data_IF_560667323621
#
_entry.id   IF_560667323621
#
_cell.length_a   1.000
_cell.length_b   1.000
_cell.length_c   1.000
_cell.angle_alpha   90.00
_cell.angle_beta   90.00
_cell.angle_gamma   90.00
#
_symmetry.space_group_name_H-M   'P 1'
#
loop_
_entity.id
_entity.type
_entity.pdbx_description
1 polymer ?
#
# COMPACT_ATOMS: atom_id res chain seq x y z
N UNK A 1 18.68 -14.86 11.69
CA UNK A 1 17.42 -13.38 11.25
C UNK A 1 17.14 -13.04 12.35
N UNK A 2 17.99 -11.22 12.42
CA UNK A 2 18.06 -10.48 13.80
C UNK A 2 16.66 -10.04 13.95
N UNK A 3 16.31 -9.85 15.06
CA UNK A 3 14.98 -9.94 15.43
C UNK A 3 14.76 -8.38 15.33
N UNK A 4 13.80 -8.46 13.68
CA UNK A 4 13.06 -7.50 13.16
C UNK A 4 11.82 -6.52 14.53
N UNK A 5 12.03 -6.01 15.39
CA UNK A 5 11.45 -5.44 16.06
C UNK A 5 11.23 -4.17 15.81
N UNK A 6 10.09 -3.24 15.59
CA UNK A 6 9.79 -1.86 15.02
C UNK A 6 10.61 -0.75 15.84
N UNK A 7 10.96 0.23 15.60
CA UNK A 7 11.80 1.47 16.81
C UNK A 7 10.56 1.52 17.80
N UNK A 8 10.57 1.78 19.28
CA UNK A 8 9.47 2.56 19.81
C UNK A 8 9.11 3.72 19.65
N UNK A 9 7.99 4.51 19.19
CA UNK A 9 7.75 5.60 18.71
C UNK A 9 8.39 7.02 19.35
N UNK A 10 8.26 8.29 18.62
CA UNK A 10 8.77 9.47 19.76
C UNK A 10 7.61 9.59 20.28
N UNK A 11 7.00 10.28 21.34
CA UNK A 11 5.66 10.36 22.08
C UNK A 11 6.07 11.12 23.00
N UNK A 12 4.67 12.46 23.69
CA UNK A 12 5.26 13.06 24.13
C UNK A 12 5.55 12.54 25.75
N UNK A 13 5.10 11.74 26.46
CA UNK A 13 5.96 10.88 27.50
C UNK A 13 7.28 10.61 27.14
N UNK A 14 7.91 9.96 26.27
CA UNK A 14 9.26 9.57 25.80
C UNK A 14 10.17 11.27 26.13
N UNK A 15 9.34 12.17 25.64
CA UNK A 15 9.94 13.58 25.43
C UNK A 15 10.07 14.16 27.15
N UNK A 16 8.91 13.87 27.56
CA UNK A 16 8.22 14.78 28.95
C UNK A 16 10.04 14.03 30.20
N UNK A 17 10.11 12.41 29.78
CA UNK A 17 10.81 11.93 31.05
C UNK A 17 12.17 12.16 30.50
N UNK A 18 12.90 12.12 28.98
CA UNK A 18 14.11 13.05 28.44
C UNK A 18 14.61 14.12 28.79
N UNK A 19 13.18 15.16 28.99
CA UNK A 19 13.50 16.53 29.58
C UNK A 19 13.25 16.72 30.83
N UNK A 20 13.16 15.57 32.08
CA UNK A 20 12.94 15.16 33.45
C UNK A 20 11.73 16.38 34.23
N UNK A 21 10.50 16.19 33.03
CA UNK A 21 9.92 17.18 33.34
C UNK A 21 8.46 16.39 34.31
N UNK A 22 7.94 17.30 35.03
CA UNK A 22 7.06 16.80 36.51
C UNK A 22 5.97 17.38 36.11
N UNK A 23 4.46 17.03 35.47
CA UNK A 23 3.57 17.54 35.48
C UNK A 23 2.47 18.72 36.67
N UNK A 24 2.45 19.78 36.57
CA UNK A 24 1.94 20.87 37.76
C UNK A 24 0.27 20.51 37.66
N UNK A 25 0.07 19.91 38.82
CA UNK A 25 -1.37 19.85 38.90
C UNK A 25 -2.27 18.10 38.80
N UNK A 26 -3.50 18.04 39.24
CA UNK A 26 -4.05 16.93 39.10
C UNK A 26 -5.15 16.56 38.33
N UNK A 27 -4.05 16.51 37.16
CA UNK A 27 -4.51 15.98 35.92
C UNK A 27 -4.39 14.63 35.24
N UNK A 28 -4.19 13.46 36.00
CA UNK A 28 -3.25 12.05 36.32
C UNK A 28 -3.87 11.69 34.92
N UNK A 29 -5.21 11.33 34.90
CA UNK A 29 -5.94 10.57 33.67
C UNK A 29 -5.57 11.02 32.27
N UNK A 30 -5.68 12.64 32.07
CA UNK A 30 -5.30 13.30 30.54
C UNK A 30 -4.06 13.50 30.49
N UNK A 31 -2.83 13.65 31.22
CA UNK A 31 -1.52 13.34 31.20
C UNK A 31 -1.52 12.21 30.97
N UNK A 32 -1.63 11.05 30.80
CA UNK A 32 -1.34 9.67 30.77
C UNK A 32 -2.26 9.43 29.26
N UNK A 33 -2.98 9.75 28.71
CA UNK A 33 -3.55 10.30 27.79
C UNK A 33 -3.03 10.90 26.45
N UNK A 34 -2.34 11.88 26.83
CA UNK A 34 -1.44 12.74 26.29
C UNK A 34 -0.21 12.19 25.99
N UNK A 35 0.25 11.54 27.47
CA UNK A 35 1.78 10.60 27.04
C UNK A 35 1.92 9.99 26.07
N UNK A 36 0.92 8.81 25.29
CA UNK A 36 0.88 8.08 24.72
C UNK A 36 0.83 8.54 22.67
N UNK A 37 0.80 9.93 22.85
CA UNK A 37 0.86 10.66 21.40
C UNK A 37 1.67 10.47 21.24
N UNK A 38 1.72 10.39 19.54
CA UNK A 38 3.15 10.63 18.77
C UNK A 38 3.36 11.70 18.42
N UNK A 39 4.40 12.41 18.35
CA UNK A 39 4.81 13.93 18.19
C UNK A 39 5.15 13.85 16.42
N UNK A 40 4.24 15.01 15.87
CA UNK A 40 4.68 14.89 14.66
C UNK A 40 5.62 16.44 13.78
N UNK A 41 4.93 17.69 14.91
CA UNK A 41 5.93 18.58 14.95
C UNK A 41 5.98 19.34 15.78
N UNK A 42 6.89 19.57 16.31
CA UNK A 42 7.46 20.63 18.01
C UNK A 42 7.95 21.80 17.30
N UNK A 43 7.24 22.99 17.72
CA UNK A 43 7.41 24.29 18.21
C UNK A 43 8.16 24.59 19.14
N UNK A 44 9.59 25.25 19.27
CA UNK A 44 9.76 25.87 20.40
C UNK A 44 9.95 27.60 19.78
N UNK A 45 9.27 27.79 21.07
CA UNK A 45 8.80 29.20 21.02
C UNK A 45 10.35 30.05 21.03
N UNK A 46 10.50 31.20 20.11
CA UNK A 46 11.75 31.76 19.50
C UNK A 46 12.97 31.11 18.74
N UNK A 47 12.36 29.99 19.20
CA UNK A 47 14.15 29.39 18.53
C UNK A 47 13.73 28.46 16.87
N UNK A 48 13.30 27.47 16.75
CA UNK A 48 13.31 26.61 15.70
C UNK A 48 11.68 25.37 15.66
N UNK A 49 11.56 25.23 14.36
CA UNK A 49 10.52 24.10 14.11
C UNK A 49 11.09 22.98 13.59
N UNK A 50 10.57 21.84 14.56
CA UNK A 50 11.66 20.38 13.94
C UNK A 50 9.88 19.46 14.15
N UNK A 51 9.89 19.29 12.72
CA UNK A 51 8.85 18.21 12.05
C UNK A 51 9.69 16.76 11.65
N UNK A 52 8.95 15.72 11.77
CA UNK A 52 9.23 14.44 11.86
C UNK A 52 8.34 14.19 10.75
N UNK A 53 9.04 12.81 9.87
CA UNK A 53 8.40 11.87 8.42
C UNK A 53 7.32 11.37 9.25
N UNK A 54 6.59 11.41 10.39
CA UNK A 54 5.61 10.36 11.09
C UNK A 54 4.03 11.05 11.15
N UNK A 55 3.16 10.26 11.70
CA UNK A 55 2.20 10.51 11.72
C UNK A 55 1.82 10.79 13.25
N UNK A 56 1.23 12.25 13.65
CA UNK A 56 1.20 12.54 14.93
C UNK A 56 0.79 14.01 15.24
N UNK A 57 0.41 14.27 16.10
CA UNK A 57 0.41 15.28 16.68
C UNK A 57 1.35 16.70 16.67
N UNK A 58 1.10 17.97 16.46
CA UNK A 58 1.96 19.41 16.35
C UNK A 58 1.62 19.92 18.11
N UNK A 59 2.69 19.66 18.70
CA UNK A 59 3.17 20.29 19.64
C UNK A 59 3.98 21.77 19.81
N UNK A 60 3.53 22.67 20.94
CA UNK A 60 4.30 23.97 21.07
C UNK A 60 4.72 24.08 22.62
N UNK A 61 6.15 23.80 22.46
CA UNK A 61 6.59 24.04 24.11
C UNK A 61 7.03 25.80 24.13
N UNK A 62 6.60 26.30 25.34
CA UNK A 62 7.45 27.76 25.44
C UNK A 62 7.63 27.25 27.21
N UNK A 63 8.73 28.47 27.06
CA UNK A 63 9.15 29.05 28.59
C UNK A 63 8.27 30.06 28.72
N UNK A 64 7.57 29.87 30.17
CA UNK A 64 6.95 30.75 30.89
C UNK A 64 8.07 31.99 32.23
N UNK A 65 7.16 32.89 32.41
CA UNK A 65 8.21 34.20 33.20
C UNK A 65 8.49 32.95 34.77
N UNK A 66 7.72 32.78 35.14
CA UNK A 66 8.32 31.73 36.59
C UNK A 66 8.59 30.61 36.32
N UNK A 67 9.43 30.29 34.76
CA UNK A 67 10.44 29.08 35.14
C UNK A 67 9.62 27.86 34.76
N UNK A 68 8.60 27.65 34.29
CA UNK A 68 7.93 26.31 34.28
C UNK A 68 8.04 26.33 32.76
N UNK A 69 7.75 25.38 32.30
CA UNK A 69 7.61 25.12 30.94
C UNK A 69 6.10 24.58 30.15
N UNK A 70 5.97 25.25 29.53
CA UNK A 70 3.88 25.51 28.61
C UNK A 70 4.59 24.47 27.62
N UNK A 71 3.89 22.92 27.66
CA UNK A 71 3.36 22.42 26.39
C UNK A 71 1.94 22.44 25.81
N UNK A 72 1.84 23.18 24.82
CA UNK A 72 -0.16 23.07 24.32
C UNK A 72 0.39 22.09 23.12
N UNK A 73 -0.61 21.00 23.20
CA UNK A 73 -0.67 20.07 21.87
C UNK A 73 -1.82 20.58 21.21
N UNK A 74 -1.92 20.84 19.91
CA UNK A 74 -3.35 21.14 19.34
C UNK A 74 -3.56 19.63 18.42
N UNK A 75 -4.59 19.35 19.31
CA UNK A 75 -5.43 17.70 18.86
C UNK A 75 -6.76 18.31 18.01
N UNK A 76 -6.71 18.01 16.72
CA UNK A 76 -7.91 18.20 15.97
C UNK A 76 -8.26 19.85 16.03
N UNK A 77 -8.99 19.93 16.56
CA UNK A 77 -9.99 21.51 16.83
C UNK A 77 -9.55 22.23 18.05
N UNK A 78 -9.43 21.25 19.25
CA UNK A 78 -9.23 21.55 21.05
C UNK A 78 -7.50 21.87 20.84
N UNK A 79 -7.18 22.62 22.22
CA UNK A 79 -5.84 22.98 22.13
C UNK A 79 -6.14 22.25 23.29
N UNK A 80 -4.82 21.40 23.92
CA UNK A 80 -4.51 21.30 25.25
C UNK A 80 -2.98 21.78 25.68
N UNK A 81 -2.99 22.67 27.15
CA UNK A 81 -2.41 23.24 27.54
C UNK A 81 -1.56 22.37 28.57
N UNK A 82 -0.88 22.39 29.07
CA UNK A 82 -0.08 21.27 29.92
C UNK A 82 1.13 21.91 30.80
N UNK A 83 0.90 22.17 31.98
CA UNK A 83 2.50 22.78 32.51
C UNK A 83 3.24 22.10 33.44
N UNK A 84 4.79 22.03 33.20
CA UNK A 84 5.20 21.18 33.64
C UNK A 84 7.20 22.04 34.62
N UNK A 85 7.21 21.59 35.51
CA UNK A 85 8.10 21.38 36.30
C UNK A 85 9.28 21.10 35.80
N UNK A 86 10.53 21.48 35.76
CA UNK A 86 11.76 20.36 35.45
C UNK A 86 11.87 20.17 36.71
N UNK A 87 12.58 19.02 36.98
CA UNK A 87 13.78 18.59 38.08
C UNK A 87 14.72 19.34 38.45
N UNK A 88 15.48 19.52 37.32
CA UNK A 88 17.24 20.32 37.77
C UNK A 88 16.89 21.37 36.28
N UNK A 89 16.40 22.80 37.13
CA UNK A 89 16.10 23.72 36.54
C UNK A 89 16.67 24.36 35.62
N UNK A 90 16.94 24.24 33.84
CA UNK A 90 17.76 24.24 33.12
C UNK A 90 17.25 25.81 32.26
N UNK A 91 18.09 26.57 31.81
CA UNK A 91 17.52 27.79 30.58
C UNK A 91 17.29 26.91 29.45
N UNK A 92 16.24 28.07 29.02
CA UNK A 92 15.16 27.22 28.23
C UNK A 92 16.13 27.17 26.78
N UNK A 93 17.24 28.13 26.42
CA UNK A 93 17.93 27.36 24.92
C UNK A 93 18.61 26.19 25.43
N UNK A 94 19.20 25.58 26.28
CA UNK A 94 19.35 24.24 26.85
C UNK A 94 18.56 23.24 27.03
N UNK A 95 17.17 23.20 27.26
CA UNK A 95 16.23 22.59 26.96
C UNK A 95 15.84 22.04 25.95
N UNK A 96 15.52 23.15 25.43
CA UNK A 96 15.12 23.38 23.82
C UNK A 96 16.61 22.35 22.66
N UNK A 97 17.99 22.60 22.84
CA UNK A 97 18.76 21.81 22.39
C UNK A 97 18.95 20.52 23.01
N UNK A 98 19.06 19.65 24.17
CA UNK A 98 18.31 18.90 24.85
C UNK A 98 17.28 18.06 24.30
N UNK A 99 15.90 18.67 23.50
CA UNK A 99 14.95 18.48 23.12
C UNK A 99 15.16 17.77 21.40
N UNK A 100 15.85 18.83 20.97
CA UNK A 100 16.25 18.61 19.35
C UNK A 100 17.45 17.25 19.31
N UNK A 101 18.41 17.28 20.56
CA UNK A 101 19.67 16.04 20.22
C UNK A 101 18.63 14.86 20.42
N UNK A 102 18.01 14.67 21.25
CA UNK A 102 17.03 13.60 21.62
C UNK A 102 16.22 12.92 20.23
N UNK A 103 15.74 14.09 19.24
CA UNK A 103 14.40 14.25 18.13
C UNK A 103 15.57 13.68 17.27
N UNK A 104 16.83 14.30 16.96
CA UNK A 104 17.81 13.95 16.02
C UNK A 104 18.32 12.20 16.41
N UNK A 105 18.58 12.05 17.27
CA UNK A 105 18.83 10.55 18.01
C UNK A 105 18.31 9.10 17.47
N UNK A 106 16.76 9.97 17.86
CA UNK A 106 14.86 8.83 17.80
C UNK A 106 14.85 8.65 16.31
N UNK A 107 15.27 9.95 15.33
CA UNK A 107 15.06 9.79 14.35
C UNK A 107 16.00 9.15 13.44
N UNK A 108 17.24 9.23 14.03
CA UNK A 108 18.28 8.76 13.31
C UNK A 108 17.88 6.68 13.58
N UNK A 109 17.84 6.65 14.60
CA UNK A 109 17.70 5.45 14.95
C UNK A 109 16.44 4.09 14.14
N UNK A 110 15.32 5.08 14.09
CA UNK A 110 14.12 4.63 13.27
C UNK A 110 14.44 4.68 12.08
N UNK A 111 15.11 5.73 10.95
CA UNK A 111 15.63 5.78 9.85
C UNK A 111 16.44 4.95 9.77
N UNK A 112 17.14 4.48 10.50
CA UNK A 112 18.56 3.56 10.36
C UNK A 112 17.65 1.85 10.35
N UNK A 113 16.86 1.60 10.64
CA UNK A 113 15.81 0.40 11.00
C UNK A 113 14.67 0.71 9.71
N UNK A 114 14.08 1.66 9.41
CA UNK A 114 13.43 1.76 8.11
C UNK A 114 14.62 1.26 7.00
N UNK A 115 15.66 1.62 6.59
CA UNK A 115 16.20 1.49 5.32
C UNK A 115 16.70 -0.29 5.60
N UNK A 116 17.20 -0.51 6.58
CA UNK A 116 17.17 -2.37 6.75
C UNK A 116 15.89 -2.90 6.58
N UNK A 117 14.93 -2.57 7.19
CA UNK A 117 13.68 -3.22 7.00
C UNK A 117 13.48 -2.65 5.00
N UNK A 118 13.36 -1.79 4.61
CA UNK A 118 13.11 -1.78 2.86
C UNK A 118 14.24 -2.34 2.38
N UNK A 119 15.30 -2.75 2.71
CA UNK A 119 16.50 -3.48 2.14
C UNK A 119 16.07 -5.13 2.37
N UNK A 120 15.19 -5.23 3.04
CA UNK A 120 15.02 -6.72 4.07
C UNK A 120 13.31 -6.86 2.64
N UNK A 121 12.93 -6.37 2.18
CA UNK A 121 11.63 -6.20 1.31
C UNK A 121 12.35 -6.25 0.09
N UNK A 122 13.41 -5.15 -0.42
CA UNK A 122 13.46 -5.37 -1.73
C UNK A 122 14.52 -6.36 -2.00
N UNK A 123 15.09 -7.34 -0.84
CA UNK A 123 15.70 -8.82 -1.56
C UNK A 123 14.53 -9.80 -1.53
N UNK A 124 13.67 -9.49 -0.83
CA UNK A 124 12.25 -10.63 -1.12
C UNK A 124 11.94 -10.75 -2.62
N UNK A 125 11.37 -8.96 -2.72
CA UNK A 125 10.87 -8.73 -3.97
C UNK A 125 12.18 -9.19 -5.56
N UNK A 126 13.15 -8.79 -5.13
CA UNK A 126 14.30 -9.09 -6.25
C UNK A 126 14.53 -10.87 -6.40
N UNK A 127 14.34 -10.85 -5.66
CA UNK A 127 15.02 -12.75 -5.33
C UNK A 127 14.21 -13.81 -6.06
N UNK A 128 12.60 -13.20 -6.31
CA UNK A 128 11.89 -13.64 -7.44
C UNK A 128 10.92 -14.78 -6.30
N UNK A 129 10.89 -14.74 -4.93
CA UNK A 129 10.26 -14.55 -3.96
C UNK A 129 8.85 -14.32 -3.57
N UNK A 130 8.30 -13.32 -4.98
CA UNK A 130 7.23 -12.62 -4.66
C UNK A 130 7.18 -12.14 -3.38
N UNK A 131 5.94 -12.25 -2.85
CA UNK A 131 5.22 -11.89 -1.57
C UNK A 131 5.60 -12.39 -0.29
N UNK A 132 6.13 -13.60 -0.47
CA UNK A 132 6.82 -14.28 0.51
C UNK A 132 7.42 -13.22 1.90
N UNK A 133 7.84 -12.09 1.69
CA UNK A 133 7.91 -11.50 2.77
C UNK A 133 6.76 -11.15 3.97
N UNK A 134 5.50 -11.43 3.19
CA UNK A 134 4.20 -10.98 4.41
C UNK A 134 4.10 -11.73 5.38
N UNK A 135 5.28 -12.40 5.02
CA UNK A 135 4.84 -13.38 6.86
C UNK A 135 5.31 -12.91 7.81
N UNK A 136 6.88 -12.13 7.18
CA UNK A 136 7.79 -11.36 8.22
C UNK A 136 6.63 -10.35 8.56
N UNK A 137 6.32 -9.23 8.00
CA UNK A 137 5.11 -8.33 7.48
C UNK A 137 4.28 -8.66 9.27
N UNK A 138 3.39 -9.87 8.90
CA UNK A 138 2.77 -10.48 10.26
C UNK A 138 3.13 -10.60 11.39
N UNK A 139 4.35 -10.92 11.65
CA UNK A 139 5.24 -10.54 12.85
C UNK A 139 5.90 -9.32 13.11
N UNK A 140 6.33 -8.54 12.58
CA UNK A 140 6.83 -7.39 12.73
C UNK A 140 5.39 -6.48 13.11
N UNK A 141 4.38 -6.53 12.55
CA UNK A 141 3.08 -5.89 13.10
C UNK A 141 2.15 -6.53 13.90
N UNK A 142 2.30 -7.67 14.16
CA UNK A 142 1.55 -8.39 14.90
C UNK A 142 0.22 -8.71 14.94
N UNK A 143 -0.38 -8.80 13.65
CA UNK A 143 -1.53 -8.77 12.92
C UNK A 143 -1.67 -9.74 11.38
N UNK A 144 -2.60 -9.82 11.30
CA UNK A 144 -2.80 -11.10 9.78
C UNK A 144 -2.47 -10.15 8.76
N UNK A 145 -2.00 -10.70 7.63
CA UNK A 145 -1.67 -8.94 6.17
C UNK A 145 -1.75 -10.30 5.04
N UNK A 146 -2.69 -9.54 4.45
CA UNK A 146 -2.86 -10.16 2.85
C UNK A 146 -2.63 -9.19 1.99
N UNK A 147 -2.11 -9.46 0.54
CA UNK A 147 -2.21 -8.35 -0.52
C UNK A 147 -3.29 -8.89 -1.36
N UNK A 148 -4.16 -8.13 -2.41
CA UNK A 148 -5.00 -8.73 -3.40
C UNK A 148 -4.99 -7.78 -4.64
N UNK A 149 -4.91 -8.08 -5.55
CA UNK A 149 -5.01 -7.13 -6.94
C UNK A 149 -6.30 -6.53 -6.81
N UNK A 150 -6.02 -5.61 -8.14
CA UNK A 150 -7.68 -4.79 -8.17
C UNK A 150 -8.89 -5.72 -8.40
N UNK A 151 -8.65 -7.08 -9.05
CA UNK A 151 -9.83 -7.68 -9.48
C UNK A 151 -10.09 -9.21 -7.73
N UNK A 152 -9.60 -7.96 -7.28
CA UNK A 152 -9.78 -8.89 -5.39
C UNK A 152 -9.57 -10.45 -5.23
N UNK A 153 -8.64 -10.81 -6.04
CA UNK A 153 -7.80 -12.10 -6.07
C UNK A 153 -6.73 -11.92 -4.97
N UNK A 154 -6.66 -12.86 -4.40
CA UNK A 154 -5.60 -12.90 -3.23
C UNK A 154 -4.36 -13.35 -3.65
N UNK A 155 -3.46 -12.13 -3.76
CA UNK A 155 -1.85 -12.22 -4.13
C UNK A 155 -1.31 -13.29 -3.15
N UNK A 156 -1.50 -13.00 -2.01
CA UNK A 156 -0.59 -13.57 -1.04
C UNK A 156 -1.33 -13.56 0.24
N UNK A 157 -1.31 -14.46 1.51
CA UNK A 157 -2.18 -14.57 2.54
C UNK A 157 -1.58 -14.89 3.63
N UNK A 158 -0.86 -13.99 4.68
CA UNK A 158 -0.27 -14.38 5.63
C UNK A 158 -1.39 -14.20 7.00
N UNK A 159 -2.65 -15.18 7.53
CA UNK A 159 -2.87 -15.48 8.55
C UNK A 159 -2.39 -16.78 9.34
N UNK A 160 -3.10 -17.12 10.51
CA UNK A 160 -2.96 -17.57 11.86
C UNK A 160 -2.51 -16.85 12.93
N UNK A 161 -3.08 -15.18 13.29
CA UNK A 161 -3.08 -15.27 14.48
C UNK A 161 -4.38 -14.91 15.01
N UNK A 162 -5.13 -14.10 14.63
CA UNK A 162 -6.82 -14.20 14.51
C UNK A 162 -7.78 -14.28 13.59
N UNK A 163 -6.92 -14.92 11.80
CA UNK A 163 -7.52 -15.29 10.78
C UNK A 163 -7.01 -16.41 10.65
N UNK A 164 -8.00 -17.43 10.01
CA UNK A 164 -7.25 -18.56 9.23
C UNK A 164 -6.16 -18.63 8.52
N UNK A 165 -5.50 -19.71 8.51
CA UNK A 165 -4.15 -19.90 7.28
C UNK A 165 -4.94 -19.74 5.95
N UNK A 166 -6.10 -20.29 5.54
CA UNK A 166 -6.29 -19.95 4.18
C UNK A 166 -7.66 -18.73 3.83
N UNK A 167 -7.20 -18.43 2.68
CA UNK A 167 -8.42 -16.99 2.94
C UNK A 167 -9.64 -17.28 2.63
N UNK A 168 -10.18 -16.13 3.21
CA UNK A 168 -11.63 -16.04 3.41
C UNK A 168 -12.49 -14.76 2.74
N UNK A 169 -13.20 -15.28 2.62
CA UNK A 169 -13.89 -13.88 1.71
C UNK A 169 -14.38 -12.75 2.73
N UNK A 170 -14.35 -11.23 2.04
CA UNK A 170 -14.21 -10.33 2.37
C UNK A 170 -15.10 -9.22 1.59
N UNK A 171 -15.78 -8.32 1.77
CA UNK A 171 -16.54 -6.96 1.21
C UNK A 171 -15.42 -6.46 0.41
N UNK A 172 -15.73 -6.38 -0.50
CA UNK A 172 -15.17 -5.14 -2.13
C UNK A 172 -14.73 -4.00 -0.89
N UNK A 173 -13.58 -3.37 -0.93
CA UNK A 173 -12.85 -1.99 -0.63
C UNK A 173 -13.89 -1.07 -1.03
N UNK A 174 -15.06 -0.44 -0.33
CA UNK A 174 -15.60 0.73 -0.79
C UNK A 174 -14.60 2.23 -1.14
N UNK A 175 -14.05 1.99 -2.17
CA UNK A 175 -13.03 3.33 -2.57
C UNK A 175 -13.83 4.48 -3.14
N UNK A 176 -14.46 5.25 -2.10
CA UNK A 176 -15.45 6.37 -2.92
C UNK A 176 -14.15 7.49 -3.20
N UNK A 177 -13.85 7.47 -4.33
CA UNK A 177 -13.14 8.50 -5.15
C UNK A 177 -12.90 10.26 -4.38
N UNK A 178 -11.86 10.12 -3.44
CA UNK A 178 -11.09 11.00 -2.88
C UNK A 178 -11.06 12.24 -3.69
N UNK A 179 -11.96 13.23 -3.92
CA UNK A 179 -12.00 14.40 -4.61
C UNK A 179 -11.38 15.09 -3.20
N UNK A 180 -9.97 15.38 -4.07
CA UNK A 180 -8.55 16.41 -3.50
C UNK A 180 -7.44 16.31 -3.71
N UNK A 181 -6.34 16.67 -4.65
CA UNK A 181 -5.75 17.92 -4.72
C UNK A 181 -4.97 18.64 -3.58
N UNK A 182 -4.07 17.37 -2.90
CA UNK A 182 -2.68 17.86 -2.59
C UNK A 182 -2.45 15.98 -2.00
N UNK A 183 -0.95 15.91 -2.12
CA UNK A 183 -0.52 14.33 -1.84
C UNK A 183 -0.96 14.66 -0.23
N UNK A 184 -1.69 13.94 0.43
CA UNK A 184 -1.01 13.61 1.74
C UNK A 184 0.10 12.97 1.93
N UNK A 185 0.90 13.16 3.15
CA UNK A 185 2.09 11.91 2.79
C UNK A 185 1.81 10.43 3.25
N UNK A 186 0.51 9.93 3.67
CA UNK A 186 0.43 8.75 3.82
C UNK A 186 -0.69 8.46 3.19
N UNK A 187 -0.86 6.48 2.25
CA UNK A 187 -1.82 6.88 1.93
C UNK A 187 -3.60 6.24 2.90
N UNK A 188 -4.34 6.78 2.60
CA UNK A 188 -5.76 6.82 3.15
C UNK A 188 -5.83 5.14 3.75
N UNK A 189 -6.04 4.73 4.99
CA UNK A 189 -6.78 3.70 5.43
C UNK A 189 -8.35 3.77 5.68
N UNK A 190 -9.04 2.82 5.16
CA UNK A 190 -9.74 2.37 5.21
C UNK A 190 -10.45 1.51 6.03
N UNK A 191 -11.99 1.43 6.50
CA UNK A 191 -12.40 0.42 7.11
C UNK A 191 -12.85 -0.79 6.58
N UNK A 192 -12.75 -1.98 6.13
CA UNK A 192 -13.20 -2.92 5.56
C UNK A 192 -14.19 -3.73 6.51
N UNK A 193 -14.57 -5.07 6.19
CA UNK A 193 -15.84 -5.93 6.43
C UNK A 193 -15.94 -7.14 5.76
N UNK A 194 -15.67 -8.41 6.50
CA UNK A 194 -15.55 -9.50 6.33
C UNK A 194 -17.24 -9.88 5.94
N UNK A 195 -16.89 -11.04 5.00
CA UNK A 195 -18.72 -11.36 4.80
C UNK A 195 -18.92 -12.79 5.48
N UNK A 196 -18.15 -13.85 6.41
CA UNK A 196 -18.63 -14.33 6.96
C UNK A 196 -18.63 -13.92 8.70
N UNK A 197 -20.23 -13.65 9.13
CA UNK A 197 -20.28 -13.62 10.09
C UNK A 197 -19.37 -13.75 11.52
N UNK A 198 -18.12 -14.91 11.47
CA UNK A 198 -17.87 -15.33 12.23
C UNK A 198 -16.67 -14.58 12.59
N UNK A 199 -16.14 -13.49 11.74
CA UNK A 199 -15.14 -12.68 11.52
C UNK A 199 -15.30 -11.43 11.60
N UNK A 200 -16.68 -11.09 12.17
CA UNK A 200 -17.12 -9.60 12.17
C UNK A 200 -16.41 -8.75 13.33
N UNK A 201 -16.13 -9.55 14.25
CA UNK A 201 -15.56 -9.16 15.38
C UNK A 201 -14.05 -8.88 15.13
N UNK A 202 -13.30 -9.46 13.85
CA UNK A 202 -12.21 -9.02 13.68
C UNK A 202 -12.06 -7.76 12.72
N UNK A 203 -11.41 -6.80 13.24
CA UNK A 203 -11.35 -5.33 12.52
C UNK A 203 -10.60 -5.56 11.02
N UNK A 204 -10.79 -4.75 10.38
CA UNK A 204 -10.22 -4.97 8.97
C UNK A 204 -9.60 -3.41 8.65
N UNK A 205 -8.71 -3.12 8.18
CA UNK A 205 -8.27 -1.85 7.54
C UNK A 205 -7.57 -2.21 6.43
N UNK A 206 -7.64 -1.71 5.22
CA UNK A 206 -7.32 -1.92 3.79
C UNK A 206 -6.59 -0.50 3.83
N UNK A 207 -5.30 -0.78 3.02
CA UNK A 207 -4.69 0.15 2.47
C UNK A 207 -4.33 0.16 0.99
N UNK A 208 -4.85 1.25 -0.22
CA UNK A 208 -4.99 1.13 -1.33
C UNK A 208 -3.39 0.75 -1.99
N UNK A 209 -2.93 0.63 -3.14
CA UNK A 209 -2.21 0.29 -3.88
C UNK A 209 -2.45 1.48 -5.18
N UNK A 210 -2.44 2.64 -4.91
CA UNK A 210 -2.78 3.68 -5.86
C UNK A 210 -1.55 3.86 -6.70
N UNK A 211 -1.72 3.61 -8.12
CA UNK A 211 -0.43 4.06 -8.95
C UNK A 211 -0.69 5.20 -9.91
N UNK A 212 0.18 5.94 -10.58
CA UNK A 212 -0.80 6.71 -11.70
C UNK A 212 -1.70 6.59 -12.70
N UNK A 213 -1.84 5.22 -13.16
CA UNK A 213 -2.91 4.80 -13.92
C UNK A 213 -4.12 4.08 -13.04
N UNK A 214 -4.26 4.80 -11.59
CA UNK A 214 -5.41 4.18 -10.30
C UNK A 214 -4.87 3.14 -9.46
N UNK A 215 -5.84 2.61 -8.52
CA UNK A 215 -5.50 1.02 -7.60
C UNK A 215 -4.96 0.26 -8.65
N UNK A 216 -4.65 -0.53 -8.34
CA UNK A 216 -3.65 -1.83 -8.93
C UNK A 216 -3.98 -2.78 -7.64
N UNK A 217 -4.55 -2.50 -6.51
CA UNK A 217 -4.65 -3.63 -5.31
C UNK A 217 -4.92 -2.68 -4.38
N UNK A 218 -5.08 -3.70 -3.20
CA UNK A 218 -4.67 -3.87 -1.53
C UNK A 218 -4.04 -4.25 -0.86
N UNK A 219 -3.30 -3.92 0.19
CA UNK A 219 -3.35 -4.38 1.40
C UNK A 219 -4.09 -4.23 2.46
N UNK A 220 -4.23 -5.41 2.80
CA UNK A 220 -5.41 -5.72 3.72
C UNK A 220 -4.54 -5.97 5.18
N UNK A 221 -4.92 -5.73 6.50
CA UNK A 221 -4.65 -5.69 7.57
C UNK A 221 -5.89 -6.32 8.38
N UNK A 222 -5.56 -6.92 9.28
CA UNK A 222 -6.39 -7.41 10.72
C UNK A 222 -6.46 -6.87 11.88
N UNK A 223 -6.63 -5.66 11.79
CA UNK A 223 -6.40 -3.92 12.91
C UNK A 223 -7.09 -3.33 11.97
N UNK A 224 -7.74 -2.78 14.08
CA UNK A 224 -7.95 -1.57 13.94
C UNK A 224 -7.41 0.19 13.47
N UNK A 225 -7.65 0.43 12.26
CA UNK A 225 -6.66 2.01 12.25
C UNK A 225 -6.21 2.31 13.57
N UNK A 226 -6.61 2.22 14.49
CA UNK A 226 -6.68 3.65 15.89
C UNK A 226 -5.45 2.09 16.13
N UNK A 227 -5.48 1.68 16.26
CA UNK A 227 -4.36 0.47 16.69
C UNK A 227 -3.23 0.12 16.29
N UNK A 228 -2.94 1.09 14.86
CA UNK A 228 -1.88 0.99 14.20
C UNK A 228 -0.97 2.39 14.50
N UNK A 229 -0.11 2.33 15.31
CA UNK A 229 1.21 3.18 15.83
C UNK A 229 1.61 4.24 14.60
N UNK A 230 2.19 5.36 15.13
CA UNK A 230 2.73 6.23 13.70
C UNK A 230 4.22 5.61 13.68
N UNK A 231 4.85 4.99 13.90
CA UNK A 231 5.77 4.05 13.79
C UNK A 231 5.41 2.65 12.29
N UNK A 232 4.50 2.13 12.89
CA UNK A 232 3.72 0.98 12.41
C UNK A 232 3.44 1.76 10.95
N UNK A 233 2.36 2.65 11.02
CA UNK A 233 1.84 3.42 9.82
C UNK A 233 2.88 3.62 8.30
N UNK A 234 4.05 4.74 9.14
CA UNK A 234 5.55 4.54 8.64
C UNK A 234 6.04 3.77 8.17
N UNK A 235 6.27 2.48 8.60
CA UNK A 235 7.06 1.19 7.67
C UNK A 235 5.64 0.89 7.07
N UNK A 236 4.93 0.97 7.30
CA UNK A 236 3.74 0.45 6.32
C UNK A 236 3.31 1.06 5.25
N UNK A 237 3.62 2.56 5.54
CA UNK A 237 3.83 3.38 4.09
C UNK A 237 4.79 2.78 3.03
N UNK A 238 6.05 2.51 3.39
CA UNK A 238 7.34 2.00 3.12
C UNK A 238 6.86 0.78 2.30
N UNK A 239 5.95 -0.35 2.95
CA UNK A 239 6.05 -1.52 2.66
C UNK A 239 5.04 -1.39 1.43
N UNK A 240 3.81 -0.61 1.16
CA UNK A 240 2.65 -0.48 0.18
C UNK A 240 3.54 0.20 -0.97
N UNK A 241 4.40 1.15 -0.93
CA UNK A 241 5.76 2.01 -1.98
C UNK A 241 5.98 0.84 -2.52
N UNK A 242 7.27 -0.24 -1.75
CA UNK A 242 7.79 -1.09 -2.62
C UNK A 242 6.54 -2.27 -3.13
N UNK A 243 5.93 -2.68 -2.58
CA UNK A 243 4.27 -3.42 -2.76
C UNK A 243 3.90 -3.02 -4.38
N UNK A 244 3.84 -1.63 -4.36
CA UNK A 244 2.97 -0.76 -5.47
C UNK A 244 4.32 -0.66 -6.59
N UNK A 245 5.09 -0.58 -6.22
CA UNK A 245 6.34 -0.54 -7.43
C UNK A 245 6.43 -2.33 -7.76
N UNK A 246 6.36 -3.01 -7.02
CA UNK A 246 6.24 -4.18 -7.98
C UNK A 246 5.31 -4.23 -8.57
N UNK A 247 3.94 -3.96 -8.41
CA UNK A 247 2.82 -4.23 -9.13
C UNK A 247 2.95 -3.52 -10.07
N UNK A 248 3.33 -2.30 -10.63
CA UNK A 248 3.31 -1.53 -11.07
C UNK A 248 4.14 -1.98 -12.64
N UNK A 249 5.49 -2.26 -11.80
CA UNK A 249 6.54 -3.43 -12.93
C UNK A 249 5.87 -4.41 -13.98
N UNK A 250 5.02 -5.30 -12.69
CA UNK A 250 4.44 -6.46 -13.02
C UNK A 250 3.58 -6.25 -14.31
N UNK A 251 2.61 -5.09 -14.04
CA UNK A 251 1.62 -4.70 -14.55
C UNK A 251 2.10 -4.34 -15.94
N UNK A 252 3.03 -3.27 -15.91
CA UNK A 252 4.15 -3.16 -17.05
C UNK A 252 4.76 -3.93 -18.13
N UNK A 253 5.30 -5.51 -17.71
CA UNK A 253 5.52 -6.51 -18.23
C UNK A 253 4.52 -7.31 -18.96
N UNK A 254 3.21 -7.05 -18.17
CA UNK A 254 2.31 -7.67 -18.67
C UNK A 254 1.35 -6.95 -19.71
N UNK A 255 1.48 -5.57 -19.80
CA UNK A 255 1.32 -4.60 -21.09
C UNK A 255 1.97 -4.47 -21.84
N UNK A 256 3.40 -4.79 -22.11
CA UNK A 256 4.16 -5.21 -23.14
C UNK A 256 4.22 -6.31 -23.86
N UNK A 257 3.96 -7.41 -23.41
CA UNK A 257 3.46 -8.70 -23.44
C UNK A 257 2.31 -8.49 -24.41
N UNK A 258 1.68 -7.90 -23.63
CA UNK A 258 0.18 -7.66 -24.43
C UNK A 258 0.39 -6.98 -25.98
N UNK A 259 1.36 -6.20 -25.87
CA UNK A 259 1.69 -5.17 -27.13
C UNK A 259 2.08 -6.37 -28.17
N UNK A 260 3.13 -6.72 -27.84
CA UNK A 260 4.06 -8.05 -28.92
C UNK A 260 2.99 -9.01 -29.26
N UNK A 261 1.97 -9.62 -28.55
CA UNK A 261 0.83 -10.32 -28.83
C UNK A 261 -0.35 -9.78 -29.64
N UNK A 262 -0.26 -8.72 -29.52
CA UNK A 262 -0.94 -7.76 -30.69
C UNK A 262 -0.13 -7.41 -31.96
N UNK A 263 0.34 -6.92 -31.76
CA UNK A 263 1.68 -6.56 -33.28
C UNK A 263 1.63 -8.12 -33.88
N UNK A 264 2.09 -9.01 -33.05
CA UNK A 264 2.28 -10.38 -34.26
C UNK A 264 0.65 -10.90 -34.58
N UNK A 265 -0.27 -10.67 -34.05
CA UNK A 265 -1.23 -11.01 -34.70
C UNK A 265 -1.97 -10.15 -35.81
N UNK A 266 -1.64 -8.79 -35.78
CA UNK A 266 -1.95 -7.90 -36.76
C UNK A 266 -0.86 -8.40 -37.92
N UNK A 267 0.34 -8.41 -37.79
CA UNK A 267 1.04 -8.97 -38.61
C UNK A 267 0.99 -10.60 -39.25
N UNK A 268 -0.22 -11.41 -38.37
CA UNK A 268 -0.67 -12.46 -38.88
C UNK A 268 -1.88 -12.55 -39.96
N UNK A 269 -2.40 -11.18 -39.53
CA UNK A 269 -4.47 -11.00 -40.27
C UNK A 269 -3.72 -10.43 -41.10
N UNK A 270 -2.87 -9.50 -41.89
CA UNK A 270 -2.06 -8.59 -42.92
C UNK A 270 -1.45 -9.53 -44.09
N UNK A 271 -0.90 -10.34 -43.40
CA UNK A 271 0.04 -11.82 -43.97
C UNK A 271 1.28 -11.51 -44.04
N UNK A 272 1.45 -9.95 -43.37
CA UNK A 272 3.51 -9.43 -42.95
C UNK A 272 4.40 -10.33 -42.56
N UNK A 273 4.16 -11.42 -42.86
CA UNK A 273 5.13 -12.67 -42.62
C UNK A 273 5.64 -13.29 -44.06
N UNK A 274 6.60 -13.43 -44.30
CA UNK A 274 7.62 -14.01 -45.43
C UNK A 274 7.02 -15.65 -45.50
N UNK A 275 6.88 -16.11 -44.65
CA UNK A 275 6.36 -17.49 -44.19
C UNK A 275 5.53 -17.63 -43.29
N UNK A 276 5.24 -19.45 -43.68
CA UNK A 276 4.37 -20.00 -42.52
C UNK A 276 5.20 -20.67 -41.22
N UNK A 277 6.06 -21.12 -42.06
CA UNK A 277 6.91 -21.84 -40.83
C UNK A 277 7.59 -20.42 -39.43
N UNK A 278 7.80 -18.87 -40.34
CA UNK A 278 7.98 -17.78 -39.20
C UNK A 278 6.67 -17.58 -38.18
N UNK A 279 5.57 -17.70 -38.89
CA UNK A 279 4.27 -17.80 -38.26
C UNK A 279 4.17 -18.82 -36.97
N UNK A 280 4.45 -20.57 -37.03
CA UNK A 280 4.38 -21.63 -36.58
C UNK A 280 5.06 -21.22 -35.40
N UNK A 281 7.11 -20.76 -35.44
CA UNK A 281 7.77 -20.66 -35.00
C UNK A 281 7.68 -19.81 -34.00
N UNK A 282 7.23 -18.59 -34.34
CA UNK A 282 7.09 -17.26 -33.09
C UNK A 282 5.77 -17.87 -32.47
N UNK A 283 4.76 -18.06 -32.82
CA UNK A 283 3.27 -18.58 -32.16
C UNK A 283 3.52 -19.83 -30.95
N UNK A 284 4.84 -20.48 -31.24
CA UNK A 284 5.29 -21.23 -30.23
C UNK A 284 5.70 -21.24 -29.34
N UNK A 285 6.84 -19.57 -29.39
CA UNK A 285 7.11 -18.83 -28.23
C UNK A 285 6.00 -18.05 -27.12
N UNK A 286 4.86 -18.06 -27.70
CA UNK A 286 3.52 -17.78 -26.51
C UNK A 286 2.75 -18.94 -26.19
N UNK A 287 3.02 -20.60 -26.58
CA UNK A 287 2.18 -21.63 -26.52
C UNK A 287 1.00 -21.41 -27.57
N UNK A 288 1.17 -20.50 -27.96
CA UNK A 288 -0.43 -20.39 -29.61
C UNK A 288 0.35 -21.56 -30.39
N UNK A 289 -0.38 -22.58 -31.38
CA UNK A 289 0.26 -24.00 -32.36
C UNK A 289 -1.16 -23.15 -33.50
N UNK A 290 -0.03 -22.06 -34.38
CA UNK A 290 -0.65 -22.10 -36.04
C UNK A 290 0.06 -23.38 -36.36
N UNK A 291 0.65 -24.56 -36.43
CA UNK A 291 0.20 -25.69 -37.25
C UNK A 291 -0.84 -26.31 -37.58
N UNK A 292 -1.78 -25.47 -36.76
CA UNK A 292 -3.28 -26.60 -36.46
C UNK A 292 -4.23 -24.42 -37.74
N UNK A 293 -5.21 -25.47 -38.77
CA UNK A 293 -6.05 -24.32 -38.86
C UNK A 293 -6.80 -23.29 -37.84
N UNK A 294 -6.88 -22.28 -38.08
CA UNK A 294 -7.82 -21.65 -37.01
C UNK A 294 -8.85 -20.76 -37.63
N UNK A 295 -10.03 -20.79 -37.50
CA UNK A 295 -11.07 -19.53 -37.34
C UNK A 295 -10.76 -18.40 -37.29
N UNK A 296 -11.21 -17.13 -37.79
CA UNK A 296 -10.88 -15.85 -37.34
C UNK A 296 -12.09 -15.19 -37.27
N UNK A 297 -12.41 -14.90 -36.19
CA UNK A 297 -13.49 -14.21 -35.86
C UNK A 297 -13.54 -12.32 -35.28
N UNK A 298 -14.21 -11.90 -36.11
CA UNK A 298 -14.02 -10.57 -35.92
C UNK A 298 -15.46 -9.73 -34.98
N UNK A 299 -15.53 -9.40 -33.73
CA UNK A 299 -16.50 -8.59 -33.10
C UNK A 299 -16.62 -7.24 -33.40
N UNK A 300 -16.88 -6.02 -34.04
CA UNK A 300 -16.86 -4.92 -33.77
C UNK A 300 -18.11 -4.44 -32.97
N UNK A 301 -17.80 -3.63 -31.98
CA UNK A 301 -19.29 -2.44 -31.31
C UNK A 301 -19.21 -1.24 -32.41
N UNK A 302 -19.99 -1.15 -33.09
CA UNK A 302 -20.62 0.02 -33.59
C UNK A 302 -20.96 1.16 -33.61
N UNK A 303 -20.32 2.16 -33.79
CA UNK A 303 -20.60 3.51 -32.96
C UNK A 303 -19.42 3.60 -31.58
N UNK A 304 -18.20 2.74 -31.65
CA UNK A 304 -17.90 3.08 -30.73
C UNK A 304 -16.45 4.04 -30.87
N UNK A 305 -16.52 4.78 -29.77
CA UNK A 305 -15.60 6.08 -29.29
C UNK A 305 -14.09 5.54 -28.44
N UNK A 306 -13.33 4.90 -29.08
CA UNK A 306 -12.40 4.32 -28.10
C UNK A 306 -11.45 5.76 -26.79
N UNK A 307 -11.93 7.26 -27.66
CA UNK A 307 -11.73 8.19 -26.43
C UNK A 307 -12.92 8.45 -25.20
N UNK A 308 -13.87 7.78 -24.95
CA UNK A 308 -15.39 8.01 -24.21
C UNK A 308 -15.05 6.88 -23.37
N UNK A 309 -15.81 7.51 -21.70
CA UNK A 309 -16.13 6.64 -20.70
C UNK A 309 -16.72 5.15 -21.21
N UNK A 310 -16.72 4.83 -22.41
CA UNK A 310 -17.27 4.04 -22.53
C UNK A 310 -16.02 2.60 -22.50
N UNK A 311 -15.19 2.96 -23.16
CA UNK A 311 -13.58 2.40 -22.95
C UNK A 311 -13.34 1.74 -22.33
N UNK A 312 -13.19 1.98 -20.50
CA UNK A 312 -13.56 1.17 -19.53
C UNK A 312 -14.32 0.11 -19.29
N UNK A 313 -15.18 0.20 -19.39
CA UNK A 313 -16.40 -0.71 -19.43
C UNK A 313 -16.07 -1.54 -20.75
N UNK A 314 -15.68 -1.27 -21.60
CA UNK A 314 -15.56 -2.01 -22.88
C UNK A 314 -14.32 -3.58 -22.87
N UNK A 315 -13.27 -2.88 -21.60
CA UNK A 315 -12.18 -3.16 -21.61
C UNK A 315 -12.29 -4.12 -20.63
N UNK A 316 -13.59 -3.97 -19.59
CA UNK A 316 -14.23 -4.51 -18.52
C UNK A 316 -14.46 -6.09 -19.07
N UNK A 317 -15.50 -5.46 -20.04
CA UNK A 317 -16.46 -6.66 -20.82
C UNK A 317 -15.63 -7.49 -21.66
N UNK A 318 -14.72 -6.88 -22.51
CA UNK A 318 -13.43 -8.32 -23.22
C UNK A 318 -12.51 -9.12 -22.11
N UNK A 319 -12.34 -8.48 -21.02
CA UNK A 319 -11.25 -9.20 -20.19
C UNK A 319 -12.41 -10.18 -19.22
N UNK A 320 -13.89 -9.66 -19.03
CA UNK A 320 -14.71 -10.94 -18.86
C UNK A 320 -14.53 -12.20 -19.68
N UNK A 321 -15.04 -11.61 -21.03
CA UNK A 321 -15.36 -12.31 -21.79
C UNK A 321 -13.65 -13.75 -22.50
N UNK A 322 -12.80 -12.97 -22.64
CA UNK A 322 -11.63 -13.44 -22.36
C UNK A 322 -11.58 -14.73 -21.64
N UNK A 323 -11.60 -14.30 -19.84
CA UNK A 323 -11.75 -15.34 -19.02
C UNK A 323 -12.65 -16.49 -19.09
N UNK A 324 -13.42 -16.02 -19.41
CA UNK A 324 -15.05 -17.13 -19.88
C UNK A 324 -14.44 -18.02 -21.00
N UNK A 325 -13.60 -17.54 -22.01
CA UNK A 325 -13.06 -18.29 -23.40
C UNK A 325 -11.85 -19.18 -22.72
N UNK A 326 -11.04 -18.64 -21.55
CA UNK A 326 -9.93 -19.47 -21.26
C UNK A 326 -10.17 -20.56 -20.43
N UNK A 327 -11.17 -20.45 -19.72
CA UNK A 327 -12.14 -21.48 -18.89
C UNK A 327 -12.81 -22.54 -19.58
N UNK A 328 -13.30 -21.89 -21.11
CA UNK A 328 -14.38 -23.21 -21.86
C UNK A 328 -12.72 -23.89 -22.82
N UNK A 329 -12.03 -23.01 -23.14
CA UNK A 329 -11.36 -23.57 -24.57
C UNK A 329 -9.91 -22.44 -23.97
N UNK A 330 -9.08 -23.13 -23.33
CA UNK A 330 -8.16 -22.63 -23.37
C UNK A 330 -6.80 -21.74 -24.26
N UNK A 331 -7.29 -22.77 -24.86
CA UNK A 331 -6.18 -22.61 -26.76
C UNK A 331 -6.51 -21.45 -27.78
N UNK A 332 -7.89 -20.84 -27.08
CA UNK A 332 -8.41 -20.03 -28.01
C UNK A 332 -7.87 -18.39 -27.66
N UNK A 333 -7.03 -17.52 -28.85
CA UNK A 333 -6.56 -16.67 -28.51
C UNK A 333 -7.75 -15.59 -29.18
N UNK A 334 -7.47 -14.28 -28.11
CA UNK A 334 -8.68 -13.06 -28.14
C UNK A 334 -7.70 -12.11 -27.90
N UNK A 335 -8.06 -11.12 -28.55
CA UNK A 335 -7.39 -9.83 -28.47
C UNK A 335 -8.37 -8.77 -28.62
N UNK A 336 -8.22 -7.66 -28.17
CA UNK A 336 -8.98 -6.47 -28.45
C UNK A 336 -7.80 -5.31 -29.23
N UNK A 337 -8.52 -4.25 -30.31
CA UNK A 337 -7.71 -3.22 -31.29
C UNK A 337 -8.87 -2.55 -31.43
N UNK A 338 -8.48 -1.29 -30.94
CA UNK A 338 -9.48 0.02 -31.72
C UNK A 338 -10.67 -0.28 -31.80
N UNK A 339 -11.60 -0.89 -30.67
CA UNK A 339 -12.72 -1.28 -30.41
C UNK A 339 -13.39 -2.68 -31.11
N UNK A 340 -12.53 -3.12 -31.69
CA UNK A 340 -12.58 -4.83 -32.46
C UNK A 340 -12.17 -5.68 -31.48
N UNK A 341 -12.53 -6.97 -31.36
CA UNK A 341 -12.35 -8.30 -30.52
C UNK A 341 -12.11 -9.42 -31.73
N UNK A 342 -10.98 -9.75 -31.61
CA UNK A 342 -10.48 -10.72 -32.92
C UNK A 342 -10.51 -11.99 -31.86
N UNK A 343 -11.06 -13.10 -32.14
CA UNK A 343 -11.04 -14.89 -31.43
C UNK A 343 -10.38 -15.60 -32.36
N UNK A 344 -9.50 -16.51 -32.48
CA UNK A 344 -8.99 -16.99 -33.64
C UNK A 344 -8.93 -18.70 -32.32
N UNK A 345 -10.33 -19.18 -32.53
CA UNK A 345 -10.36 -20.57 -31.60
C UNK A 345 -9.45 -21.81 -32.94
N UNK A 346 -8.50 -22.52 -32.34
CA UNK A 346 -8.39 -23.75 -32.93
C UNK A 346 -9.30 -25.04 -33.35
N UNK A 347 -9.21 -25.06 -34.78
CA UNK A 347 -10.34 -26.17 -34.94
C UNK A 347 -9.99 -27.82 -34.61
N UNK A 348 -8.89 -27.97 -34.79
CA UNK A 348 -8.62 -29.36 -33.89
C UNK A 348 -8.52 -29.28 -32.23
N UNK A 349 -9.52 -29.82 -31.77
CA UNK A 349 -9.97 -30.23 -30.34
C UNK A 349 -8.92 -31.79 -30.64
N UNK A 350 -7.86 -31.54 -29.91
CA UNK A 350 -7.32 -32.63 -29.31
C UNK A 350 -7.88 -33.06 -28.17
N UNK A 351 -8.77 -33.88 -28.40
CA UNK A 351 -9.57 -34.35 -26.99
C UNK A 351 -8.58 -34.65 -26.07
N UNK A 352 -9.00 -34.14 -24.80
CA UNK A 352 -7.94 -34.25 -23.48
C UNK A 352 -8.20 -35.63 -23.03
#
# INVERSE_FOLDING_TARGET
MDDLTLPQAITIGRLQETLSLQVLGDINALVQSVSLLSIQTIHFTGINTFSLPFVGETITLAATDNGFISLTIGISTEKICLLFSQLDPSPWPIVCEKATDWLERELGRILLTSERYSQMIAEHLTSGNGFSFLTNLQDIFRCDIFLINKQLEVLRWAGGKALPLTPISFKSPETTPTSSTLPKPFAPLYIGQWTEKRYHSIPLTWCPLSGPKGVLGFLGLAATIQDIGSIEQFFLQKTTTLILLELVKTQSIQDSERQHHRDFLFDLLYNNFDSLEVIISRGKLWGWNFANPHFVVVGEITDYNPDSADRERFEELVTEMTTILHKRQPKTICIERNGQVVLLPSLCSENP
#
